data_IF_585751176117
#
_entry.id   IF_585751176117
#
_cell.length_a   1.000
_cell.length_b   1.000
_cell.length_c   1.000
_cell.angle_alpha   90.00
_cell.angle_beta   90.00
_cell.angle_gamma   90.00
#
_symmetry.space_group_name_H-M   'P 1'
#
loop_
_entity.id
_entity.type
_entity.pdbx_description
1 polymer ?
#
# COMPACT_ATOMS: atom_id res chain seq x y z
N UNK A 1 12.79 10.64 -16.93
CA UNK A 1 12.97 9.11 -15.86
C UNK A 1 13.08 8.18 -16.65
N UNK A 2 13.98 7.04 -16.38
CA UNK A 2 14.23 5.82 -16.78
C UNK A 2 15.52 5.82 -17.81
N UNK A 3 16.28 5.52 -17.16
CA UNK A 3 17.59 5.43 -17.52
C UNK A 3 19.09 4.36 -16.53
N UNK A 4 18.77 4.42 -15.78
CA UNK A 4 19.45 3.99 -14.63
C UNK A 4 19.36 2.50 -13.99
N UNK A 5 18.30 1.85 -14.20
CA UNK A 5 17.62 0.46 -13.30
C UNK A 5 18.26 -1.21 -13.83
N UNK A 6 18.90 -1.15 -15.33
CA UNK A 6 19.19 -2.64 -15.65
C UNK A 6 20.58 -3.09 -14.94
N UNK A 7 21.40 -2.33 -14.56
CA UNK A 7 22.57 -3.02 -14.09
C UNK A 7 21.58 -3.23 -12.52
N UNK A 8 21.31 -2.67 -11.46
CA UNK A 8 20.75 -2.91 -10.35
C UNK A 8 19.87 -3.57 -10.18
N UNK A 9 18.94 -4.53 -10.88
CA UNK A 9 18.29 -5.20 -10.74
C UNK A 9 19.41 -6.27 -10.62
N UNK A 10 20.15 -7.39 -11.85
CA UNK A 10 20.84 -8.29 -11.01
C UNK A 10 21.28 -8.39 -9.93
N UNK A 11 22.13 -7.39 -9.82
CA UNK A 11 22.66 -7.02 -8.09
C UNK A 11 21.68 -7.53 -7.04
N UNK A 12 20.17 -6.60 -7.42
CA UNK A 12 19.30 -6.85 -6.54
C UNK A 12 18.75 -8.41 -5.91
N UNK A 13 18.36 -9.00 -7.42
CA UNK A 13 18.51 -10.71 -7.57
C UNK A 13 19.04 -11.62 -6.78
N UNK A 14 20.76 -11.17 -7.31
CA UNK A 14 21.62 -11.81 -6.42
C UNK A 14 21.98 -11.73 -4.74
N UNK A 15 21.42 -10.59 -4.31
CA UNK A 15 21.52 -10.31 -2.78
C UNK A 15 20.08 -11.16 -1.95
N UNK A 16 18.80 -11.35 -2.99
CA UNK A 16 17.57 -12.18 -2.36
C UNK A 16 17.75 -13.54 -2.55
N UNK A 17 18.85 -13.47 -3.33
CA UNK A 17 19.16 -15.20 -3.31
C UNK A 17 20.14 -15.56 -2.29
N UNK A 18 21.20 -14.42 -1.84
CA UNK A 18 21.77 -14.77 -0.82
C UNK A 18 21.24 -15.09 1.01
N UNK A 19 19.95 -14.06 0.84
CA UNK A 19 19.35 -14.15 1.88
C UNK A 19 17.94 -15.19 1.57
N UNK A 20 17.11 -15.66 0.69
CA UNK A 20 16.79 -17.01 0.86
C UNK A 20 17.34 -18.08 0.27
N UNK A 21 18.74 -18.05 0.88
CA UNK A 21 19.35 -19.28 1.03
C UNK A 21 19.47 -19.62 2.59
N UNK A 22 18.99 -21.09 2.60
CA UNK A 22 18.44 -21.67 4.35
C UNK A 22 19.55 -20.88 5.36
N UNK A 23 19.23 -19.79 6.04
CA UNK A 23 20.47 -19.26 6.68
C UNK A 23 20.57 -20.53 7.98
N UNK A 24 21.08 -20.94 7.88
CA UNK A 24 21.58 -22.04 8.79
C UNK A 24 21.30 -21.40 10.39
N UNK A 25 20.40 -21.43 11.24
CA UNK A 25 20.14 -21.46 12.23
C UNK A 25 20.85 -19.57 12.85
N UNK A 26 19.76 -19.05 12.44
CA UNK A 26 19.54 -17.59 13.11
C UNK A 26 18.84 -17.83 14.41
N UNK A 27 18.87 -18.39 15.99
CA UNK A 27 17.76 -18.65 16.64
C UNK A 27 16.89 -17.57 17.40
N UNK A 28 15.58 -18.16 17.47
CA UNK A 28 14.61 -17.20 18.06
C UNK A 28 13.50 -17.64 18.16
N UNK A 29 12.56 -18.10 16.46
CA UNK A 29 11.23 -17.76 16.63
C UNK A 29 11.01 -19.29 15.17
N UNK A 30 11.39 -20.12 15.42
CA UNK A 30 11.46 -21.11 14.36
C UNK A 30 10.00 -22.23 13.66
N UNK A 31 9.43 -21.83 15.40
CA UNK A 31 7.85 -23.09 15.38
C UNK A 31 6.73 -22.83 14.56
N UNK A 32 6.71 -21.27 13.95
CA UNK A 32 5.29 -20.73 13.56
C UNK A 32 5.70 -19.65 12.21
N UNK A 33 7.21 -19.50 11.75
CA UNK A 33 7.18 -18.87 10.35
C UNK A 33 7.85 -20.51 8.66
N UNK A 34 7.20 -20.15 8.66
CA UNK A 34 7.25 -21.08 6.95
C UNK A 34 8.15 -20.66 5.52
N UNK A 35 9.39 -20.56 5.70
CA UNK A 35 9.76 -20.33 4.45
C UNK A 35 8.94 -20.86 3.15
N UNK A 36 8.48 -19.71 2.33
CA UNK A 36 7.17 -20.26 1.31
C UNK A 36 7.91 -20.92 0.21
N UNK A 37 9.02 -20.58 -0.02
CA UNK A 37 10.18 -21.54 -1.23
C UNK A 37 10.41 -23.05 -0.20
N UNK A 38 10.32 -23.31 0.34
CA UNK A 38 10.51 -24.91 0.92
C UNK A 38 8.89 -25.37 1.42
N UNK A 39 7.96 -24.99 1.16
CA UNK A 39 6.81 -25.65 1.43
C UNK A 39 6.50 -27.14 0.55
N UNK A 40 6.26 -28.70 1.38
CA UNK A 40 5.70 -29.32 1.37
C UNK A 40 4.30 -29.37 1.51
N UNK A 41 3.36 -29.34 0.29
CA UNK A 41 1.98 -29.26 0.47
C UNK A 41 1.08 -30.05 1.43
N UNK A 42 1.94 -30.91 1.52
CA UNK A 42 1.46 -32.34 2.70
C UNK A 42 1.33 -31.96 4.01
N UNK A 43 1.85 -30.78 4.36
CA UNK A 43 2.28 -30.57 5.97
C UNK A 43 0.63 -29.39 6.16
N UNK A 44 0.13 -28.98 5.06
CA UNK A 44 -0.95 -27.46 5.45
C UNK A 44 -2.03 -28.56 5.56
N UNK A 45 -2.93 -27.68 6.32
CA UNK A 45 -4.65 -28.20 6.65
C UNK A 45 -5.61 -27.17 6.31
N UNK A 46 -6.75 -27.20 5.67
CA UNK A 46 -7.54 -25.77 5.54
C UNK A 46 -8.33 -25.90 6.81
N UNK A 47 -8.55 -24.81 7.66
CA UNK A 47 -9.93 -24.39 8.88
C UNK A 47 -10.55 -23.36 8.58
N UNK A 48 -11.90 -23.96 8.74
CA UNK A 48 -12.70 -23.27 8.43
C UNK A 48 -13.40 -22.36 9.53
N UNK A 49 -14.24 -21.41 10.19
CA UNK A 49 -14.18 -20.55 10.50
C UNK A 49 -15.68 -19.99 10.86
N UNK A 50 -16.22 -19.60 11.45
CA UNK A 50 -17.63 -18.69 11.10
C UNK A 50 -17.38 -17.63 9.84
N UNK A 51 -16.49 -16.69 9.77
CA UNK A 51 -16.12 -15.79 8.78
C UNK A 51 -14.81 -16.18 7.87
N UNK A 52 -14.14 -16.87 8.44
CA UNK A 52 -12.87 -17.19 7.48
C UNK A 52 -12.24 -18.41 7.55
N UNK A 53 -11.87 -18.95 6.40
CA UNK A 53 -10.76 -19.75 5.93
C UNK A 53 -9.64 -19.27 5.68
N UNK A 54 -8.87 -19.94 6.92
CA UNK A 54 -7.53 -19.97 6.55
C UNK A 54 -6.74 -21.01 6.09
N UNK A 55 -5.54 -21.36 5.92
CA UNK A 55 -4.36 -22.02 5.83
C UNK A 55 -3.89 -22.23 6.64
N UNK A 56 -3.77 -23.36 7.83
CA UNK A 56 -3.07 -24.05 8.95
C UNK A 56 -2.19 -25.05 8.55
N UNK A 57 -1.20 -24.83 9.14
CA UNK A 57 -0.03 -26.22 9.68
C UNK A 57 -0.43 -27.21 10.28
N UNK A 58 -0.53 -28.41 9.72
CA UNK A 58 -1.67 -29.29 10.01
C UNK A 58 -0.77 -30.93 11.04
N UNK A 59 0.63 -31.29 10.65
CA UNK A 59 1.25 -32.13 10.76
C UNK A 59 2.20 -32.47 11.66
N UNK A 60 2.59 -31.36 12.06
CA UNK A 60 4.10 -31.79 12.86
C UNK A 60 3.88 -31.49 14.37
N UNK A 61 3.24 -30.35 14.99
CA UNK A 61 3.48 -29.98 15.89
C UNK A 61 1.63 -30.03 16.39
N UNK A 62 0.77 -30.56 16.59
CA UNK A 62 -0.03 -30.39 16.91
C UNK A 62 -1.28 -29.15 17.29
N UNK A 63 -1.13 -28.22 16.83
CA UNK A 63 -0.88 -26.29 17.15
C UNK A 63 -2.10 -26.29 15.60
N UNK A 64 -3.23 -26.05 16.10
CA UNK A 64 -4.29 -25.32 14.83
C UNK A 64 -3.50 -23.71 14.86
N UNK A 65 -2.36 -23.52 14.71
CA UNK A 65 -1.90 -21.90 14.58
C UNK A 65 -2.35 -22.19 12.61
N UNK A 66 -2.15 -20.62 12.08
CA UNK A 66 -2.31 -20.29 11.17
C UNK A 66 -0.84 -19.86 10.31
N UNK A 67 -0.75 -20.19 9.47
CA UNK A 67 0.72 -20.53 8.89
C UNK A 67 1.33 -19.11 8.45
N UNK A 68 2.38 -18.52 8.80
CA UNK A 68 2.93 -17.40 8.35
C UNK A 68 4.06 -17.94 7.23
N UNK A 69 3.87 -17.63 6.31
CA UNK A 69 4.37 -17.74 4.79
C UNK A 69 5.67 -16.28 4.98
N UNK A 70 6.70 -16.57 4.78
CA UNK A 70 7.56 -15.47 4.05
C UNK A 70 8.23 -15.60 3.03
N UNK A 71 8.55 -14.48 2.68
CA UNK A 71 9.25 -14.34 0.93
C UNK A 71 10.46 -13.13 1.18
N UNK A 72 11.48 -13.27 0.39
CA UNK A 72 12.51 -12.11 0.67
C UNK A 72 12.12 -11.41 -0.64
N UNK A 73 11.98 -9.86 -0.77
CA UNK A 73 11.88 -9.11 -2.28
C UNK A 73 12.73 -7.85 -1.89
N UNK A 74 12.27 -6.98 -2.88
CA UNK A 74 12.64 -5.57 -2.94
C UNK A 74 11.45 -5.24 -2.42
N UNK A 75 10.83 -3.91 -1.72
CA UNK A 75 9.82 -3.24 -1.28
C UNK A 75 9.62 -1.81 -2.66
N UNK A 76 8.81 -2.46 -3.40
CA UNK A 76 7.97 -1.68 -4.47
C UNK A 76 7.35 -0.63 -4.46
N UNK A 77 6.34 -1.23 -3.16
CA UNK A 77 5.10 -0.29 -2.92
C UNK A 77 4.68 -0.44 -1.55
N UNK A 78 4.36 0.75 -0.97
CA UNK A 78 3.65 0.47 0.70
C UNK A 78 3.19 1.63 0.93
N UNK A 79 2.21 1.49 1.93
CA UNK A 79 1.76 2.42 2.84
C UNK A 79 1.50 1.80 4.43
N UNK A 80 2.24 2.30 4.99
CA UNK A 80 2.90 1.94 6.62
C UNK A 80 2.09 3.10 7.65
N UNK A 81 2.20 2.64 8.95
CA UNK A 81 2.46 3.71 10.01
C UNK A 81 3.33 4.92 9.77
N UNK A 82 3.21 5.56 10.58
CA UNK A 82 2.37 6.31 10.87
C UNK A 82 1.37 7.11 10.36
N UNK A 83 -0.21 6.93 10.57
CA UNK A 83 -1.00 7.12 9.30
C UNK A 83 -1.34 8.57 9.55
N UNK A 84 -1.05 9.60 8.33
CA UNK A 84 -1.31 11.03 8.96
C UNK A 84 -2.54 11.57 9.34
N UNK A 85 -2.59 12.40 10.42
CA UNK A 85 -4.11 12.87 10.69
C UNK A 85 -5.53 13.21 10.35
N UNK A 86 -4.74 14.20 8.78
CA UNK A 86 -5.76 14.33 7.90
C UNK A 86 -6.23 13.67 6.99
N UNK A 87 -5.25 12.16 6.94
CA UNK A 87 -5.54 11.21 5.82
C UNK A 87 -7.09 10.38 5.93
N UNK A 88 -7.07 9.91 7.17
CA UNK A 88 -8.07 9.16 7.66
C UNK A 88 -9.54 9.63 8.35
N UNK A 89 -10.61 9.51 7.58
CA UNK A 89 -11.96 10.40 7.87
C UNK A 89 -12.80 9.02 8.06
N UNK A 90 -13.94 8.91 8.50
CA UNK A 90 -14.25 8.08 9.39
C UNK A 90 -15.22 7.18 8.46
N UNK A 91 -15.86 7.79 7.12
CA UNK A 91 -15.80 6.75 5.78
C UNK A 91 -14.59 5.84 5.02
N UNK A 92 -13.31 6.41 6.00
CA UNK A 92 -12.55 5.86 5.28
C UNK A 92 -11.55 4.64 6.07
N UNK A 93 -12.24 4.51 7.74
CA UNK A 93 -12.29 3.55 8.77
C UNK A 93 -12.34 2.12 8.31
N UNK A 94 -13.33 1.46 7.38
CA UNK A 94 -13.20 0.08 7.37
C UNK A 94 -11.93 -0.32 6.42
N UNK A 95 -11.70 0.48 5.84
CA UNK A 95 -10.80 0.33 4.36
C UNK A 95 -9.17 0.65 4.80
N UNK A 96 -9.25 1.17 6.20
CA UNK A 96 -7.38 1.17 6.62
C UNK A 96 -6.91 0.45 6.81
N UNK A 97 -5.58 0.21 5.95
CA UNK A 97 -4.96 -0.69 6.17
C UNK A 97 -3.09 -0.72 6.43
N UNK A 98 -2.52 -1.45 6.75
CA UNK A 98 -1.07 -1.40 6.57
C UNK A 98 -1.06 -1.70 5.06
N UNK A 99 0.06 -1.61 3.92
CA UNK A 99 -0.11 -2.39 2.97
C UNK A 99 1.78 -2.96 2.72
N UNK A 100 1.83 -3.74 1.75
CA UNK A 100 3.22 -3.88 1.46
C UNK A 100 3.34 -4.25 -0.13
N UNK A 101 3.81 -4.53 -0.79
CA UNK A 101 4.33 -5.12 -2.21
C UNK A 101 5.93 -4.88 -2.18
N UNK A 102 6.08 -6.44 -2.87
CA UNK A 102 7.38 -7.01 -2.90
C UNK A 102 7.48 -7.68 -4.14
N UNK A 103 8.68 -6.95 -5.01
CA UNK A 103 9.20 -7.80 -6.06
C UNK A 103 10.59 -8.53 -5.94
N UNK A 104 10.78 -9.52 -7.02
CA UNK A 104 11.56 -10.41 -6.82
C UNK A 104 12.76 -9.91 -8.33
N UNK A 105 12.46 -9.44 -8.87
CA UNK A 105 12.89 -9.08 -10.78
C UNK A 105 12.98 -10.98 -10.86
N UNK A 106 14.39 -10.86 -11.28
CA UNK A 106 14.80 -12.48 -11.86
C UNK A 106 14.66 -13.59 -10.86
N UNK A 107 14.74 -13.01 -9.49
CA UNK A 107 15.43 -13.81 -8.05
C UNK A 107 14.32 -15.10 -8.83
N UNK A 108 15.04 -16.53 -9.33
CA UNK A 108 14.33 -17.92 -9.28
C UNK A 108 13.32 -17.98 -7.86
N UNK A 109 14.12 -17.79 -6.36
CA UNK A 109 13.64 -18.05 -5.05
C UNK A 109 11.78 -17.16 -5.43
N UNK A 110 12.28 -15.90 -5.38
CA UNK A 110 11.16 -15.20 -5.48
C UNK A 110 9.93 -15.43 -6.40
N UNK A 111 10.60 -16.10 -7.26
CA UNK A 111 9.42 -16.40 -8.71
C UNK A 111 9.02 -18.36 -8.18
N UNK A 112 9.57 -18.45 -7.99
CA UNK A 112 9.36 -20.12 -7.13
C UNK A 112 8.27 -20.06 -5.81
N UNK A 113 8.62 -18.86 -5.28
CA UNK A 113 7.52 -18.19 -3.91
C UNK A 113 6.58 -17.94 -4.32
N UNK A 114 6.18 -16.76 -5.33
CA UNK A 114 5.28 -16.52 -6.13
C UNK A 114 4.13 -17.56 -6.92
N UNK A 115 4.84 -18.47 -7.52
CA UNK A 115 4.32 -19.28 -8.04
C UNK A 115 3.51 -21.18 -6.71
N UNK A 116 4.06 -20.78 -5.43
CA UNK A 116 3.60 -21.51 -4.02
C UNK A 116 2.37 -20.83 -4.16
N UNK A 117 2.62 -19.62 -3.70
CA UNK A 117 1.23 -18.70 -3.93
C UNK A 117 0.42 -18.97 -4.82
N UNK A 118 0.48 -18.61 -5.64
CA UNK A 118 -0.88 -18.77 -6.72
C UNK A 118 -1.08 -20.53 -6.52
N UNK A 119 -0.41 -21.48 -6.21
CA UNK A 119 -0.77 -22.96 -5.91
C UNK A 119 -1.95 -23.12 -4.66
N UNK A 120 -1.46 -22.28 -3.61
CA UNK A 120 -1.73 -22.68 -2.23
C UNK A 120 -3.15 -22.09 -2.56
N UNK A 121 -3.47 -20.37 -2.78
CA UNK A 121 -4.55 -20.12 -3.29
C UNK A 121 -5.61 -20.32 -4.26
N UNK A 122 -4.98 -21.19 -5.43
CA UNK A 122 -5.95 -22.11 -5.74
C UNK A 122 -5.91 -23.34 -4.90
N UNK A 123 -5.31 -23.99 -4.29
CA UNK A 123 -5.56 -24.97 -3.25
C UNK A 123 -6.84 -24.70 -2.31
N UNK A 124 -7.02 -23.57 -1.78
CA UNK A 124 -7.60 -22.57 -0.89
C UNK A 124 -9.21 -22.33 -1.68
N UNK A 125 -9.12 -21.98 -2.72
CA UNK A 125 -10.25 -21.71 -3.55
C UNK A 125 -10.97 -23.21 -3.48
N UNK A 126 -10.31 -24.27 -4.14
CA UNK A 126 -11.43 -25.55 -4.22
C UNK A 126 -12.13 -25.84 -3.05
N UNK A 127 -11.83 -25.23 -2.40
CA UNK A 127 -12.34 -25.70 -0.71
C UNK A 127 -13.89 -25.18 -1.02
N UNK A 128 -14.37 -24.32 -1.73
CA UNK A 128 -15.53 -23.52 -1.87
C UNK A 128 -16.54 -23.98 -3.35
N UNK A 129 -17.49 -23.76 -2.98
CA UNK A 129 -18.30 -24.06 -4.77
C UNK A 129 -17.81 -23.23 -5.64
N UNK A 130 -17.63 -23.61 -6.94
CA UNK A 130 -17.39 -22.79 -7.93
C UNK A 130 -18.63 -21.33 -7.74
N UNK A 131 -17.78 -20.29 -8.47
CA UNK A 131 -18.35 -19.29 -8.33
C UNK A 131 -18.53 -18.45 -7.03
N UNK A 132 -17.96 -19.27 -5.84
CA UNK A 132 -18.81 -18.49 -4.70
C UNK A 132 -17.09 -17.46 -4.45
N UNK A 133 -15.67 -17.56 -5.01
CA UNK A 133 -14.55 -17.78 -4.45
C UNK A 133 -14.23 -17.10 -5.32
N UNK A 134 -13.74 -15.55 -5.03
CA UNK A 134 -12.83 -14.50 -5.98
C UNK A 134 -11.19 -15.00 -5.62
N UNK A 135 -10.93 -15.44 -6.76
CA UNK A 135 -9.30 -16.26 -6.94
C UNK A 135 -8.84 -14.53 -6.46
N UNK A 136 -7.07 -14.64 -5.59
CA UNK A 136 -6.31 -13.96 -5.07
C UNK A 136 -5.34 -13.82 -6.60
N UNK A 137 -5.43 -12.60 -7.10
CA UNK A 137 -4.69 -12.63 -8.15
C UNK A 137 -3.04 -11.72 -7.46
N UNK A 138 -1.71 -12.40 -8.26
CA UNK A 138 -0.48 -11.55 -8.01
C UNK A 138 -0.46 -10.25 -8.77
N UNK A 139 -0.12 -9.08 -7.93
CA UNK A 139 0.25 -7.81 -8.84
C UNK A 139 0.23 -7.75 -10.56
N UNK A 140 0.01 -7.31 -11.23
CA UNK A 140 -0.02 -6.92 -12.47
C UNK A 140 1.34 -6.73 -12.64
N UNK A 141 2.35 -7.25 -13.59
CA UNK A 141 3.40 -6.93 -14.48
C UNK A 141 3.84 -5.71 -14.89
N UNK A 142 4.55 -5.16 -14.17
CA UNK A 142 5.41 -3.99 -14.83
C UNK A 142 6.57 -4.49 -15.57
N UNK A 143 6.92 -3.92 -16.71
CA UNK A 143 7.49 -4.28 -17.83
C UNK A 143 9.26 -4.16 -16.67
N UNK A 144 9.43 -3.46 -15.91
CA UNK A 144 10.70 -3.52 -14.90
C UNK A 144 11.12 -3.97 -14.02
N UNK A 145 9.67 -4.65 -13.73
CA UNK A 145 9.90 -5.36 -12.10
C UNK A 145 9.78 -6.88 -11.95
N UNK A 146 8.62 -7.40 -13.40
CA UNK A 146 7.86 -8.48 -13.20
C UNK A 146 6.67 -8.21 -12.08
N UNK A 147 6.35 -9.63 -11.98
CA UNK A 147 4.85 -9.72 -11.36
C UNK A 147 5.40 -9.35 -9.89
N UNK A 148 4.70 -8.91 -9.01
CA UNK A 148 4.88 -9.06 -7.54
C UNK A 148 3.64 -9.27 -6.57
N UNK A 149 3.83 -9.23 -5.34
CA UNK A 149 2.94 -9.63 -4.26
C UNK A 149 2.90 -8.76 -3.16
N UNK A 150 1.71 -8.36 -3.70
CA UNK A 150 1.26 -7.16 -2.64
C UNK A 150 0.13 -7.49 -1.22
N UNK A 151 0.38 -7.66 -0.30
CA UNK A 151 -0.13 -7.98 1.25
C UNK A 151 -0.39 -6.67 1.77
N UNK A 152 -1.84 -7.02 2.50
CA UNK A 152 -2.25 -5.71 3.44
C UNK A 152 -2.70 -6.12 4.14
N UNK A 153 -2.97 -5.71 5.55
CA UNK A 153 -3.75 -5.72 6.78
C UNK A 153 -4.31 -4.85 7.12
N UNK A 154 -5.69 -5.48 7.43
CA UNK A 154 -6.71 -3.64 7.97
C UNK A 154 -6.07 -3.69 9.41
N UNK A 155 -6.66 -2.35 9.70
CA UNK A 155 -6.09 -1.67 11.14
C UNK A 155 -7.19 -2.27 11.71
N UNK A 156 -8.51 -2.33 11.58
CA UNK A 156 -9.90 -2.43 12.54
C UNK A 156 -11.00 -3.40 12.25
N UNK A 157 -11.38 -4.52 12.91
CA UNK A 157 -12.65 -5.49 12.85
C UNK A 157 -13.37 -4.74 13.27
N UNK A 158 -14.59 -5.04 12.32
CA UNK A 158 -15.81 -4.08 12.35
C UNK A 158 -17.08 -4.65 13.27
N UNK A 159 -18.34 -4.19 14.05
CA UNK A 159 -19.24 -4.76 13.93
C UNK A 159 -18.78 -6.28 14.98
N UNK A 160 -19.95 -6.85 14.40
CA UNK A 160 -20.03 -8.30 14.73
C UNK A 160 -19.30 -9.23 14.60
N UNK A 161 -18.11 -8.99 13.86
CA UNK A 161 -16.89 -9.56 13.77
C UNK A 161 -15.65 -9.68 14.91
N UNK A 162 -16.17 -8.62 15.68
CA UNK A 162 -15.14 -8.57 16.64
C UNK A 162 -15.19 -9.55 17.88
N UNK A 163 -13.89 -10.23 17.88
CA UNK A 163 -13.78 -11.54 18.85
C UNK A 163 -13.96 -10.53 20.37
N UNK A 164 -14.39 -11.52 21.13
CA UNK A 164 -15.16 -11.03 22.70
C UNK A 164 -13.31 -10.36 23.22
N UNK A 165 -12.68 -11.14 22.96
CA UNK A 165 -11.31 -11.24 24.19
C UNK A 165 -9.71 -10.78 22.90
N UNK A 166 -10.25 -10.67 21.59
CA UNK A 166 -9.01 -10.65 20.77
C UNK A 166 -8.90 -8.40 20.83
N UNK A 167 -9.17 -7.45 21.29
CA UNK A 167 -9.49 -6.20 21.31
C UNK A 167 -7.56 -5.91 22.09
N UNK A 168 -6.65 -4.79 21.34
CA UNK A 168 -5.57 -4.63 21.79
C UNK A 168 -5.20 -2.89 21.60
N UNK A 169 -4.69 -2.43 21.79
CA UNK A 169 -4.43 -1.19 21.76
C UNK A 169 -3.17 -0.91 20.79
N UNK A 170 -2.89 0.64 19.85
CA UNK A 170 -2.11 0.76 19.22
C UNK A 170 -1.09 0.87 19.56
N UNK A 171 0.02 0.29 19.48
CA UNK A 171 1.66 0.80 20.19
C UNK A 171 1.77 2.26 19.64
N UNK A 172 2.29 2.86 20.56
CA UNK A 172 2.79 4.36 20.12
C UNK A 172 3.45 4.54 19.09
N UNK A 173 4.40 3.47 18.47
CA UNK A 173 5.40 3.61 17.28
C UNK A 173 4.32 3.55 16.18
N UNK A 174 3.69 2.83 16.18
CA UNK A 174 2.28 2.90 15.33
C UNK A 174 1.26 4.10 15.04
N UNK A 175 0.47 4.23 16.21
CA UNK A 175 0.18 5.21 16.01
C UNK A 175 0.54 7.00 16.92
N UNK A 176 1.63 7.52 16.85
CA UNK A 176 2.45 8.19 18.00
C UNK A 176 1.40 9.33 18.23
N UNK A 177 0.42 9.75 17.53
CA UNK A 177 -0.45 10.79 17.35
C UNK A 177 -2.05 10.61 17.64
N UNK A 178 -2.42 9.68 17.76
CA UNK A 178 -3.52 8.77 17.72
C UNK A 178 -4.18 8.58 16.89
N UNK A 179 -4.20 9.63 15.87
CA UNK A 179 -5.12 8.98 14.57
C UNK A 179 -5.71 8.27 14.27
N UNK A 180 -5.38 6.33 15.08
CA UNK A 180 -5.43 5.14 14.51
C UNK A 180 -6.89 5.18 15.60
N UNK A 181 -6.12 5.47 16.76
CA UNK A 181 -6.99 4.89 18.14
C UNK A 181 -8.29 5.68 18.65
N UNK A 182 -8.19 6.97 17.96
CA UNK A 182 -9.18 8.02 18.07
C UNK A 182 -10.98 7.39 16.98
N UNK A 183 -10.38 6.63 16.07
CA UNK A 183 -11.75 5.73 15.17
C UNK A 183 -12.21 4.72 16.30
N UNK A 184 -11.89 4.17 17.61
CA UNK A 184 -12.13 3.17 18.18
C UNK A 184 -12.88 2.94 18.73
N UNK A 185 -14.34 2.41 18.87
CA UNK A 185 -15.46 2.35 19.51
C UNK A 185 -15.90 0.89 19.82
N UNK A 186 -17.57 0.55 20.40
CA UNK A 186 -17.84 -0.76 20.72
C UNK A 186 -18.16 -1.26 19.23
N UNK A 187 -17.83 -0.78 18.09
CA UNK A 187 -18.12 -1.22 16.73
C UNK A 187 -17.06 -1.56 15.84
N UNK A 188 -15.89 -0.84 16.86
CA UNK A 188 -14.86 -0.75 15.78
C UNK A 188 -13.71 -1.06 16.94
N UNK A 189 -13.38 -2.12 16.56
CA UNK A 189 -11.89 -2.50 17.37
C UNK A 189 -10.27 -3.04 16.49
N UNK A 190 -9.26 -2.45 17.19
CA UNK A 190 -8.36 -3.13 16.64
C UNK A 190 -7.93 -4.89 17.11
N UNK A 191 -7.30 -5.41 16.62
CA UNK A 191 -7.58 -7.39 17.10
C UNK A 191 -6.00 -7.41 17.02
N UNK A 192 -5.69 -8.52 17.73
CA UNK A 192 -4.65 -9.93 17.63
C UNK A 192 -4.32 -9.98 15.54
N UNK A 193 -5.25 -10.05 15.33
CA UNK A 193 -5.76 -10.24 14.00
C UNK A 193 -5.16 -9.36 13.16
N UNK A 194 -5.44 -7.87 13.24
CA UNK A 194 -4.73 -6.80 13.29
C UNK A 194 -3.25 -6.48 13.09
N UNK A 195 -2.76 -7.19 13.74
CA UNK A 195 -1.14 -6.74 14.37
C UNK A 195 -0.16 -6.99 12.89
N UNK A 196 0.40 -6.16 13.27
CA UNK A 196 1.94 -6.37 11.92
C UNK A 196 2.84 -5.69 12.64
N UNK A 197 3.76 -7.18 12.92
CA UNK A 197 5.08 -7.08 13.14
C UNK A 197 6.00 -6.13 12.27
N UNK A 198 6.65 -4.59 13.10
CA UNK A 198 7.65 -4.25 12.35
C UNK A 198 8.71 -4.34 12.69
N UNK A 199 9.63 -5.22 12.16
CA UNK A 199 11.01 -5.60 13.02
C UNK A 199 12.13 -5.38 12.23
N UNK A 200 13.37 -5.42 12.67
CA UNK A 200 14.87 -4.99 12.25
C UNK A 200 15.94 -6.41 13.19
N UNK A 201 16.70 -6.92 12.03
CA UNK A 201 17.28 -7.84 12.73
C UNK A 201 18.71 -7.00 13.48
N UNK A 202 18.90 -7.11 14.74
CA UNK A 202 20.06 -6.49 15.38
C UNK A 202 20.59 -7.65 16.37
N UNK A 203 22.31 -7.82 15.83
CA UNK A 203 23.05 -8.96 16.06
C UNK A 203 22.29 -10.31 16.44
N UNK A 204 21.29 -10.48 14.93
CA UNK A 204 21.08 -11.89 14.92
C UNK A 204 19.95 -12.26 15.66
N UNK A 205 19.26 -11.21 16.44
CA UNK A 205 17.84 -11.04 17.59
C UNK A 205 17.08 -9.90 16.14
N UNK A 206 15.50 -10.66 16.09
CA UNK A 206 14.66 -9.54 15.64
C UNK A 206 14.73 -8.62 16.66
N UNK A 207 14.65 -7.62 16.81
CA UNK A 207 13.59 -6.32 17.13
C UNK A 207 13.06 -5.60 16.73
N UNK A 208 11.87 -4.72 17.37
CA UNK A 208 10.50 -3.99 16.66
C UNK A 208 11.56 -2.61 16.00
N UNK A 209 10.95 -2.04 14.71
CA UNK A 209 11.67 -1.46 13.84
C UNK A 209 10.38 0.09 13.77
N UNK A 210 10.69 0.85 13.91
CA UNK A 210 9.41 2.36 13.49
C UNK A 210 9.05 1.73 12.16
N UNK A 211 7.80 1.73 11.44
CA UNK A 211 7.24 1.52 10.00
C UNK A 211 7.59 2.82 9.18
N UNK A 212 7.61 4.21 10.02
CA UNK A 212 8.65 4.85 9.27
C UNK A 212 9.60 5.01 8.74
N UNK A 213 10.63 3.93 9.14
CA UNK A 213 12.08 3.79 9.11
C UNK A 213 12.16 2.89 7.63
N UNK A 214 11.03 2.27 6.49
CA UNK A 214 11.06 1.53 5.71
C UNK A 214 11.81 2.44 4.18
N UNK A 215 12.11 2.40 3.35
CA UNK A 215 12.19 3.18 2.04
C UNK A 215 11.75 1.95 1.17
N UNK A 216 11.39 2.68 0.10
CA UNK A 216 11.33 1.93 -1.61
C UNK A 216 12.96 1.11 -1.72
N UNK A 217 13.07 0.09 -2.75
CA UNK A 217 14.08 -0.41 -2.88
C UNK A 217 14.98 -0.98 -1.74
N UNK A 218 14.50 -0.99 -0.40
CA UNK A 218 14.80 -1.63 0.54
C UNK A 218 14.60 -3.65 0.53
N UNK A 219 15.47 -3.90 0.40
CA UNK A 219 15.20 -6.01 0.82
C UNK A 219 14.65 -6.23 1.91
N UNK A 220 13.51 -6.64 1.79
CA UNK A 220 12.77 -6.97 3.23
C UNK A 220 12.47 -8.84 3.16
N UNK A 221 12.33 -8.89 4.41
CA UNK A 221 11.71 -10.23 4.45
C UNK A 221 10.15 -9.84 4.43
N UNK A 222 9.03 -10.20 3.99
CA UNK A 222 7.57 -10.05 3.79
C UNK A 222 6.64 -11.08 4.61
N UNK A 223 6.64 -11.46 5.69
CA UNK A 223 5.75 -12.26 6.23
C UNK A 223 3.83 -12.47 6.41
N UNK A 224 3.21 -13.21 5.50
CA UNK A 224 2.15 -13.07 5.13
C UNK A 224 0.88 -14.46 5.53
N UNK A 225 0.04 -13.99 5.86
CA UNK A 225 -0.82 -15.65 5.91
C UNK A 225 -2.41 -15.43 4.30
N UNK A 226 -2.62 -16.78 3.71
CA UNK A 226 -3.59 -16.68 3.11
C UNK A 226 -5.10 -17.06 3.37
N UNK A 227 -5.77 -16.38 3.20
CA UNK A 227 -6.89 -16.47 3.75
C UNK A 227 -8.28 -16.12 3.10
N UNK A 228 -9.12 -16.60 3.18
CA UNK A 228 -10.25 -16.70 2.63
C UNK A 228 -11.46 -16.12 3.24
N UNK A 229 -12.01 -14.85 3.04
CA UNK A 229 -12.98 -13.90 3.85
C UNK A 229 -14.24 -13.78 2.94
N UNK A 230 -15.10 -14.26 4.13
CA UNK A 230 -16.66 -14.18 4.02
C UNK A 230 -16.95 -12.53 3.36
N UNK A 231 -17.65 -12.43 2.14
CA UNK A 231 -18.14 -11.24 1.65
C UNK A 231 -19.74 -11.00 1.85
N UNK A 232 -19.84 -11.77 1.77
CA UNK A 232 -22.03 -11.89 1.50
C UNK A 232 -22.37 -11.46 2.97
N UNK A 233 -23.41 -10.65 2.93
CA UNK A 233 -24.68 -10.73 4.03
C UNK A 233 -25.49 -11.19 3.90
N UNK A 234 -26.13 -11.22 5.73
CA UNK A 234 -27.10 -12.34 5.88
C UNK A 234 -28.34 -12.39 4.82
N UNK A 235 -28.50 -13.38 4.04
CA UNK A 235 -29.51 -13.89 3.22
C UNK A 235 -29.29 -13.98 2.12
N UNK A 236 -27.87 -13.46 1.32
CA UNK A 236 -26.92 -13.17 0.29
C UNK A 236 -26.81 -15.09 -0.11
N UNK A 237 -26.26 -14.92 -1.06
CA UNK A 237 -25.39 -16.07 -2.16
C UNK A 237 -23.78 -16.34 -1.28
N UNK A 238 -23.64 -17.51 -0.80
CA UNK A 238 -22.29 -17.21 0.14
C UNK A 238 -20.85 -17.45 -1.30
N UNK A 239 -20.15 -16.07 -0.77
CA UNK A 239 -19.12 -15.55 -1.60
C UNK A 239 -18.00 -15.50 -0.88
N UNK A 240 -17.04 -15.48 -1.07
CA UNK A 240 -15.70 -15.11 -0.55
C UNK A 240 -14.59 -14.72 -1.55
N UNK A 241 -13.71 -13.98 -0.65
CA UNK A 241 -12.31 -13.14 -1.25
C UNK A 241 -11.16 -13.81 -0.85
N UNK A 242 -10.46 -14.54 -1.61
CA UNK A 242 -9.14 -15.15 -0.95
C UNK A 242 -8.13 -13.95 -0.83
N UNK A 243 -7.31 -13.27 -0.03
CA UNK A 243 -6.15 -12.34 0.30
C UNK A 243 -5.10 -12.87 0.78
N UNK A 244 -3.94 -12.33 0.56
CA UNK A 244 -2.48 -12.17 1.48
C UNK A 244 -2.71 -11.57 2.35
N UNK A 245 -2.67 -11.59 3.53
CA UNK A 245 -2.42 -11.01 4.57
C UNK A 245 -1.59 -10.74 5.36
N UNK A 246 -1.03 -9.08 5.35
CA UNK A 246 0.07 -8.89 5.97
C UNK A 246 0.58 -9.03 7.28
N UNK A 247 1.42 -9.69 8.02
CA UNK A 247 1.72 -10.14 9.31
C UNK A 247 3.15 -9.80 9.83
N UNK A 248 4.61 -9.52 8.92
CA UNK A 248 5.39 -8.99 9.16
C UNK A 248 6.14 -8.40 7.92
N UNK A 249 6.74 -7.30 8.26
CA UNK A 249 7.93 -6.76 7.50
C UNK A 249 9.38 -6.44 8.22
N UNK A 250 10.00 -7.27 7.80
CA UNK A 250 11.73 -7.05 8.23
C UNK A 250 12.74 -6.69 7.22
N UNK A 251 13.51 -5.28 7.04
CA UNK A 251 14.41 -4.74 6.40
C UNK A 251 15.40 -5.81 6.09
N UNK A 252 16.25 -6.01 5.66
CA UNK A 252 17.59 -6.64 5.39
C UNK A 252 18.88 -5.99 4.93
N UNK A 253 18.23 -5.74 3.70
CA UNK A 253 19.50 -4.74 3.46
C UNK A 253 18.52 -3.69 3.02
N UNK A 254 18.99 -2.70 2.83
CA UNK A 254 18.94 -0.91 2.41
C UNK A 254 19.99 -0.32 1.79
N UNK A 255 21.10 -1.23 1.53
CA UNK A 255 22.39 -0.51 1.01
C UNK A 255 21.73 0.17 -0.63
N UNK A 256 20.87 -0.52 -1.36
CA UNK A 256 20.63 -0.18 -2.16
C UNK A 256 19.57 1.04 -2.75
N UNK A 257 18.68 1.23 -1.45
CA UNK A 257 18.12 2.43 -1.03
C UNK A 257 19.03 3.51 -0.95
N UNK A 258 20.02 3.15 -0.13
CA UNK A 258 21.09 4.50 -0.03
C UNK A 258 21.72 4.77 -0.78
N UNK A 259 22.33 3.75 -1.91
CA UNK A 259 22.76 4.42 -3.00
C UNK A 259 22.41 5.07 -3.67
N UNK A 260 20.56 4.53 -3.96
CA UNK A 260 19.72 5.45 -4.83
C UNK A 260 19.44 7.04 -4.33
N UNK A 261 19.88 7.27 -3.13
CA UNK A 261 19.67 8.33 -2.47
C UNK A 261 20.88 9.07 -2.65
N UNK A 262 21.92 8.89 -2.52
CA UNK A 262 22.93 9.24 -2.75
C UNK A 262 23.19 9.94 -4.10
N UNK A 263 23.04 8.53 -5.29
CA UNK A 263 23.36 9.25 -7.07
C UNK A 263 22.43 10.57 -7.29
N UNK A 264 21.01 10.37 -6.72
CA UNK A 264 20.12 11.54 -7.03
C UNK A 264 21.01 13.08 -6.29
N UNK A 265 21.41 12.69 -5.05
CA UNK A 265 21.77 14.03 -4.21
C UNK A 265 23.00 14.30 -5.02
N UNK A 266 23.56 13.59 -5.75
CA UNK A 266 24.92 14.10 -6.27
C UNK A 266 24.60 14.64 -7.90
N UNK A 267 23.09 13.96 -8.70
CA UNK A 267 22.59 14.27 -9.91
C UNK A 267 22.14 15.91 -9.37
N UNK A 268 21.71 16.00 -8.53
CA UNK A 268 20.94 17.30 -7.95
C UNK A 268 21.56 18.11 -7.76
N UNK A 269 23.22 18.19 -6.83
CA UNK A 269 24.59 19.41 -7.12
C UNK A 269 25.01 19.42 -8.54
N UNK A 270 24.89 18.42 -9.12
CA UNK A 270 25.63 18.44 -10.83
C UNK A 270 24.42 19.49 -11.65
N UNK A 271 23.65 19.05 -11.53
CA UNK A 271 22.81 20.16 -12.13
C UNK A 271 22.88 21.51 -11.64
N UNK A 272 22.81 21.78 -10.42
CA UNK A 272 22.39 23.19 -10.11
C UNK A 272 24.22 24.04 -10.68
N UNK A 273 25.19 23.01 -10.31
CA UNK A 273 26.55 23.48 -10.99
C UNK A 273 26.40 24.00 -12.56
N UNK A 274 25.90 23.42 -13.18
CA UNK A 274 25.19 23.83 -14.82
C UNK A 274 25.09 24.86 -15.34
N UNK A 275 23.86 25.48 -14.18
CA UNK A 275 23.08 26.29 -14.09
C UNK A 275 23.67 27.75 -13.64
N UNK A 276 24.71 27.37 -12.35
CA UNK A 276 25.55 28.76 -12.16
C UNK A 276 26.53 29.15 -12.86
N UNK A 277 27.07 28.39 -14.08
CA UNK A 277 27.64 28.73 -15.01
C UNK A 277 27.59 29.80 -16.22
N UNK A 278 26.17 29.75 -16.06
CA UNK A 278 25.62 30.49 -17.58
C UNK A 278 25.11 31.84 -16.77
N UNK A 279 25.83 32.52 -16.26
CA UNK A 279 25.63 34.30 -15.99
C UNK A 279 26.15 34.44 -17.15
N UNK A 280 25.08 35.42 -18.17
CA UNK A 280 24.84 36.29 -19.11
C UNK A 280 25.75 37.29 -18.85
N UNK A 281 27.09 37.59 -19.45
CA UNK A 281 27.98 39.00 -19.45
C UNK A 281 27.24 39.97 -18.64
N UNK A 282 27.21 40.81 -18.06
CA UNK A 282 26.82 42.14 -17.52
C UNK A 282 27.05 42.67 -18.84
N UNK A 283 26.08 42.98 -19.20
CA UNK A 283 25.90 44.78 -20.33
C UNK A 283 26.10 45.84 -19.39
N UNK A 284 27.08 46.32 -20.15
CA UNK A 284 27.47 47.86 -19.26
C UNK A 284 26.47 48.73 -18.67
N UNK A 285 25.81 49.63 -18.28
CA UNK A 285 24.96 50.42 -18.20
C UNK A 285 25.58 51.67 -19.34
N UNK A 286 24.24 51.40 -20.10
CA UNK A 286 24.23 52.64 -20.90
C UNK A 286 24.17 54.52 -20.62
N UNK A 287 24.80 55.11 -20.51
CA UNK A 287 24.80 56.27 -20.52
C UNK A 287 23.41 57.37 -20.97
N UNK A 288 22.42 57.56 -20.50
CA UNK A 288 22.02 58.21 -20.97
C UNK A 288 22.26 59.60 -21.55
N UNK A 289 22.06 59.82 -23.08
CA UNK A 289 21.91 60.69 -24.22
C UNK A 289 20.35 61.56 -24.12
N UNK A 290 19.95 62.64 -23.33
CA UNK A 290 18.90 63.34 -23.34
C UNK A 290 19.18 63.92 -24.85
N UNK A 291 18.62 63.28 -26.11
CA UNK A 291 18.27 64.20 -27.09
C UNK A 291 17.01 64.01 -27.60
N UNK A 292 16.21 65.71 -27.87
CA UNK A 292 15.15 65.97 -28.07
C UNK A 292 14.88 66.36 -29.63
N UNK A 293 14.15 65.33 -30.17
CA UNK A 293 13.22 65.89 -31.21
C UNK A 293 12.57 64.34 -32.14
N UNK A 294 11.21 64.94 -32.09
CA UNK A 294 9.96 64.34 -32.90
C UNK A 294 10.63 63.47 -33.92
N UNK A 295 9.71 62.03 -33.91
CA UNK A 295 8.52 61.55 -35.00
C UNK A 295 7.92 60.61 -34.42
N UNK A 296 6.62 60.36 -34.20
CA UNK A 296 5.10 59.65 -34.35
C UNK A 296 5.42 58.32 -34.52
N UNK A 297 3.79 57.61 -33.77
CA UNK A 297 2.98 57.20 -34.10
C UNK A 297 3.51 55.17 -33.27
N UNK A 298 1.87 55.68 -32.34
CA UNK A 298 1.32 54.09 -32.20
C UNK A 298 1.58 53.29 -31.42
N UNK A 299 1.64 53.80 -30.06
CA UNK A 299 1.02 52.83 -29.28
C UNK A 299 0.03 52.22 -28.97
N UNK A 300 -0.44 51.14 -29.23
CA UNK A 300 -1.84 50.29 -29.01
C UNK A 300 -1.39 48.87 -29.01
N UNK A 301 -1.48 47.84 -27.81
CA UNK A 301 -1.42 46.68 -27.43
C UNK A 301 -0.52 45.83 -26.56
N UNK A 302 -0.82 46.32 -25.35
CA UNK A 302 -0.84 44.94 -24.48
C UNK A 302 -2.21 45.13 -23.18
N UNK A 303 -2.65 45.56 -23.46
CA UNK A 303 -4.03 45.64 -22.25
C UNK A 303 -5.27 44.77 -22.48
N UNK A 304 -5.10 44.43 -23.83
CA UNK A 304 -6.57 43.12 -23.90
C UNK A 304 -6.20 42.23 -23.78
N UNK A 305 -5.53 41.49 -23.91
CA UNK A 305 -5.09 40.07 -23.41
C UNK A 305 -5.65 39.76 -21.81
N UNK A 306 -5.22 41.10 -21.11
CA UNK A 306 -5.53 40.35 -19.61
C UNK A 306 -7.42 40.19 -19.31
N UNK A 307 -8.04 40.94 -20.15
CA UNK A 307 -9.60 40.91 -20.10
C UNK A 307 -10.05 39.83 -20.50
N UNK A 308 -9.92 39.02 -21.15
CA UNK A 308 -10.49 37.67 -21.44
C UNK A 308 -9.82 36.62 -20.97
N UNK A 309 -8.70 36.60 -19.86
CA UNK A 309 -8.87 35.48 -19.54
C UNK A 309 -9.85 35.16 -17.78
N UNK A 310 -10.97 36.38 -17.63
CA UNK A 310 -11.33 36.56 -16.68
C UNK A 310 -13.40 36.23 -16.85
N UNK A 311 -13.74 35.65 -17.88
CA UNK A 311 -15.10 35.33 -18.23
C UNK A 311 -15.30 33.94 -18.61
N UNK A 312 -14.24 32.88 -17.91
CA UNK A 312 -14.53 31.58 -18.08
C UNK A 312 -15.25 31.00 -17.33
N UNK A 313 -15.39 31.96 -15.72
CA UNK A 313 -16.14 30.82 -15.03
C UNK A 313 -17.21 31.91 -14.74
N UNK A 314 -18.70 30.96 -14.90
CA UNK A 314 -19.61 31.16 -14.04
C UNK A 314 -20.86 31.04 -15.57
N UNK A 315 -21.17 30.36 -15.67
CA UNK A 315 -22.99 30.21 -16.09
C UNK A 315 -22.59 28.66 -16.27
N UNK A 316 -23.77 27.61 -15.62
CA UNK A 316 -24.68 26.49 -15.77
C UNK A 316 -25.44 26.07 -15.35
N UNK A 317 -25.83 26.78 -14.25
CA UNK A 317 -27.38 26.81 -14.04
C UNK A 317 -28.42 27.55 -14.30
N UNK A 318 -29.52 27.11 -14.33
CA UNK A 318 -30.72 27.70 -14.65
C UNK A 318 -30.84 27.38 -16.45
N UNK A 319 -32.01 26.82 -17.33
CA UNK A 319 -33.03 26.00 -16.47
C UNK A 319 -34.01 25.98 -17.83
N UNK A 320 -34.95 25.07 -17.76
CA UNK A 320 -35.74 24.60 -18.73
C UNK A 320 -37.04 24.31 -17.61
N UNK A 321 -38.08 25.17 -17.75
CA UNK A 321 -39.07 25.11 -17.09
C UNK A 321 -40.79 24.61 -18.04
N UNK A 322 -41.51 24.08 -17.99
CA UNK A 322 -42.24 23.76 -18.90
C UNK A 322 -43.64 23.27 -18.30
N UNK A 323 -44.26 24.00 -17.38
CA UNK A 323 -45.68 24.07 -17.03
C UNK A 323 -46.91 23.05 -17.26
N UNK A 324 -47.51 22.52 -16.33
CA UNK A 324 -49.20 22.53 -16.38
C UNK A 324 -49.39 21.68 -15.41
N UNK A 325 -49.99 22.33 -14.17
CA UNK A 325 -51.28 22.57 -13.96
C UNK A 325 -52.69 20.67 -14.06
N UNK A 326 -52.59 20.07 -12.52
CA UNK A 326 -54.04 20.72 -12.16
C UNK A 326 -54.55 19.52 -10.81
N UNK A 327 -54.69 20.59 -9.57
CA UNK A 327 -55.56 20.42 -9.08
C UNK A 327 -55.65 18.94 -8.47
N UNK A 328 -55.80 19.14 -6.68
CA UNK A 328 -56.48 18.44 -5.79
C UNK A 328 -56.56 17.76 -4.48
N UNK A 329 -56.57 18.32 -3.46
CA UNK A 329 -56.80 18.03 -2.54
C UNK A 329 -56.93 17.01 -1.62
N UNK A 330 -56.94 16.90 -0.41
CA UNK A 330 -57.38 16.47 0.78
C UNK A 330 -56.57 15.29 1.48
N UNK A 331 -56.21 15.40 2.59
CA UNK A 331 -56.86 15.79 3.98
C UNK A 331 -56.00 15.11 5.21
N UNK A 332 -55.60 16.31 5.66
CA UNK A 332 -55.27 15.74 7.41
C UNK A 332 -56.21 15.73 7.88
N UNK A 333 -55.49 14.55 9.43
CA UNK A 333 -56.22 14.31 10.64
C UNK A 333 -56.18 12.58 10.76
N UNK A 334 -55.92 12.22 11.88
CA UNK A 334 -55.52 12.70 13.23
C UNK A 334 -55.49 11.12 13.75
N UNK A 335 -54.59 11.47 14.89
CA UNK A 335 -54.69 10.71 16.29
C UNK A 335 -55.49 9.27 16.57
N UNK A 336 -54.96 8.57 17.67
CA UNK A 336 -55.51 8.35 18.48
C UNK A 336 -56.83 6.84 18.69
N UNK A 337 -56.07 5.64 19.12
CA UNK A 337 -57.10 5.32 20.66
C UNK A 337 -55.46 4.17 20.81
#
# INVERSE_FOLDING_TARGET
MNEFYPQEAAGKSKVIDEWTTPLKNVGGRKDFMHQITLINRDDFTVKNSSSTTTVIVGRQTGLNAAAIFTVVGVLKLFDLPPVKRNSLTAARVPYARAYAEVVGYDSSHFATALANVKDLAYDLSTKFPADCVEHWIASPDSDIFGPGLGSSCRYYTMGGDIPGESRITFQNHIDPAGTLSQHLSERVAHCVENDVAYLCLKKNKYATKDPSGFRLGDIVEMGFELVAFRQTKRGEDEKHICKVVLRMLTPLDGSFAKAAFNARADAEQAGKSVTASQKKPKQAPAKRRLDFADLSSDDEDSADTRQRMAGLRLNDTSEKTAQSTDDAKMENSQNSV
#
